data_IF_445695510888
#
_entry.id   IF_445695510888
#
_cell.length_a   1.000
_cell.length_b   1.000
_cell.length_c   1.000
_cell.angle_alpha   90.00
_cell.angle_beta   90.00
_cell.angle_gamma   90.00
#
_symmetry.space_group_name_H-M   'P 1'
#
loop_
_entity.id
_entity.type
_entity.pdbx_description
1 polymer ?
#
# COMPACT_ATOMS: atom_id res chain seq x y z
N UNK A 1 9.54 0.12 11.17
CA UNK A 1 8.63 0.75 11.45
C UNK A 1 9.15 1.96 10.37
N UNK A 2 8.00 2.96 9.64
CA UNK A 2 7.80 4.64 9.21
C UNK A 2 8.20 5.59 10.45
N UNK A 3 9.06 6.66 9.93
CA UNK A 3 9.25 7.28 11.50
C UNK A 3 8.02 8.18 11.37
N UNK A 4 6.79 7.90 11.63
CA UNK A 4 5.71 8.48 12.07
C UNK A 4 4.72 8.11 13.00
N UNK A 5 3.86 8.75 13.80
CA UNK A 5 3.14 8.70 14.70
C UNK A 5 1.76 9.02 14.19
N UNK A 6 1.65 9.14 12.79
CA UNK A 6 0.26 9.23 12.02
C UNK A 6 0.23 8.49 11.40
N UNK A 7 -1.60 7.98 11.84
CA UNK A 7 -2.40 6.92 11.11
C UNK A 7 -3.43 7.07 11.31
N UNK A 8 -4.55 6.17 10.44
CA UNK A 8 -5.58 6.13 10.11
C UNK A 8 -6.48 4.59 10.95
N UNK A 9 -7.62 4.67 11.28
CA UNK A 9 -8.08 3.19 12.13
C UNK A 9 -9.63 3.26 11.66
N UNK A 10 -9.79 1.85 11.60
CA UNK A 10 -11.22 1.41 11.11
C UNK A 10 -11.61 0.14 11.42
N UNK A 11 -12.78 -0.75 11.67
CA UNK A 11 -13.02 -1.67 12.09
C UNK A 11 -13.01 -2.30 10.54
N UNK A 12 -12.68 -3.31 10.17
CA UNK A 12 -13.04 -4.37 9.20
C UNK A 12 -12.09 -6.02 9.25
N UNK A 13 -12.25 -6.82 7.64
CA UNK A 13 -11.88 -7.77 7.92
C UNK A 13 -10.18 -8.17 7.16
N UNK A 14 -10.18 -9.63 7.60
CA UNK A 14 -8.93 -10.37 6.68
C UNK A 14 -9.06 -10.14 5.25
N UNK A 15 -8.01 -9.78 5.09
CA UNK A 15 -8.02 -9.79 3.31
C UNK A 15 -7.62 -10.88 2.71
N UNK A 16 -7.78 -12.30 3.81
CA UNK A 16 -7.10 -13.59 3.14
C UNK A 16 -8.56 -14.29 3.39
N UNK A 17 -9.02 -15.56 2.94
CA UNK A 17 -10.07 -16.17 2.81
C UNK A 17 -10.63 -16.73 4.46
N UNK A 18 -11.72 -16.59 4.51
CA UNK A 18 -12.12 -16.27 6.12
C UNK A 18 -13.19 -14.91 5.73
N UNK A 19 -12.16 -14.02 5.64
CA UNK A 19 -13.17 -12.53 5.52
C UNK A 19 -13.63 -12.60 6.74
N UNK A 20 -13.20 -12.84 7.60
CA UNK A 20 -14.01 -12.57 9.23
C UNK A 20 -13.45 -11.42 9.88
N UNK A 21 -14.89 -10.48 9.99
CA UNK A 21 -14.75 -9.11 10.55
C UNK A 21 -14.23 -9.01 12.00
N UNK A 22 -12.93 -8.81 12.22
CA UNK A 22 -12.62 -8.94 13.44
C UNK A 22 -11.25 -8.56 13.49
N UNK A 23 -11.04 -7.58 12.73
CA UNK A 23 -9.48 -6.87 12.51
C UNK A 23 -10.10 -4.88 12.51
N UNK A 24 -8.96 -4.77 13.89
CA UNK A 24 -8.88 -3.42 13.84
C UNK A 24 -7.78 -2.88 13.05
N UNK A 25 -7.94 -2.29 11.91
CA UNK A 25 -6.90 -1.97 11.53
C UNK A 25 -6.11 -0.48 11.79
N UNK A 26 -4.90 -0.71 11.73
CA UNK A 26 -4.20 0.59 11.24
C UNK A 26 -3.26 0.85 10.46
N UNK A 27 -3.71 2.09 9.80
CA UNK A 27 -2.85 2.22 8.24
C UNK A 27 -2.25 3.43 8.26
N UNK A 28 -0.43 3.53 8.50
CA UNK A 28 0.41 4.46 8.57
C UNK A 28 0.35 5.30 7.52
N UNK A 29 0.43 6.33 8.17
CA UNK A 29 0.64 8.21 7.15
C UNK A 29 1.64 8.35 5.93
N UNK A 30 3.32 7.37 6.82
CA UNK A 30 3.88 7.62 6.10
C UNK A 30 4.24 5.89 5.30
N UNK A 31 5.20 5.86 4.17
CA UNK A 31 5.22 4.27 3.60
C UNK A 31 6.68 4.37 3.66
N UNK A 32 7.15 3.10 3.83
CA UNK A 32 8.33 2.76 3.62
C UNK A 32 9.16 2.97 2.45
N UNK A 33 10.08 2.84 2.41
CA UNK A 33 11.02 3.32 0.89
C UNK A 33 11.94 1.73 0.80
N UNK A 34 11.91 1.51 -0.06
CA UNK A 34 12.57 0.17 -0.37
C UNK A 34 13.29 0.87 -2.07
N UNK A 35 14.69 -0.19 -1.94
CA UNK A 35 15.44 -0.14 -3.40
C UNK A 35 15.07 -1.00 -4.40
N UNK A 36 14.79 -1.06 -5.95
CA UNK A 36 14.23 -1.30 -6.70
C UNK A 36 14.52 -3.11 -6.79
N UNK A 37 16.24 -3.14 -6.49
CA UNK A 37 16.70 -4.42 -5.62
C UNK A 37 15.98 -5.41 -4.99
N UNK A 38 15.41 -4.88 -4.12
CA UNK A 38 14.35 -4.96 -2.94
C UNK A 38 13.23 -5.98 -3.06
N UNK A 39 12.79 -5.22 -4.25
CA UNK A 39 11.39 -5.20 -4.85
C UNK A 39 11.21 -6.25 -5.62
N UNK A 40 12.58 -6.13 -6.79
CA UNK A 40 12.39 -7.29 -7.43
C UNK A 40 13.05 -8.78 -6.46
N UNK A 41 13.55 -8.63 -5.80
CA UNK A 41 13.96 -10.16 -4.85
C UNK A 41 12.41 -10.64 -4.50
N UNK A 42 11.74 -9.79 -4.48
CA UNK A 42 10.37 -9.66 -3.55
C UNK A 42 9.48 -10.66 -4.77
N UNK A 43 9.46 -9.87 -6.07
CA UNK A 43 8.47 -10.50 -7.50
C UNK A 43 9.68 -11.62 -8.22
N UNK A 44 10.50 -12.03 -7.61
CA UNK A 44 10.84 -13.65 -7.95
C UNK A 44 10.65 -14.52 -6.91
N UNK A 45 9.95 -14.69 -6.12
CA UNK A 45 9.14 -15.47 -5.06
C UNK A 45 8.35 -16.00 -5.70
N UNK A 46 7.54 -17.56 -5.72
CA UNK A 46 6.78 -18.70 -6.46
C UNK A 46 5.83 -18.81 -5.22
N UNK A 47 4.61 -19.66 -5.54
CA UNK A 47 3.64 -19.86 -5.47
C UNK A 47 4.08 -21.43 -5.15
N UNK A 48 3.74 -22.09 -3.99
CA UNK A 48 3.86 -23.39 -3.63
C UNK A 48 5.22 -23.80 -2.99
N UNK A 49 5.84 -25.02 -2.64
CA UNK A 49 7.04 -25.25 -2.43
C UNK A 49 8.07 -25.74 -3.15
N UNK A 50 9.63 -25.44 -3.07
CA UNK A 50 11.02 -25.60 -3.89
C UNK A 50 11.35 -26.97 -4.69
N UNK A 51 10.09 -27.73 -4.21
CA UNK A 51 10.27 -28.64 -5.29
C UNK A 51 8.99 -29.25 -6.34
N UNK A 52 8.16 -28.13 -5.83
CA UNK A 52 6.84 -28.56 -6.96
C UNK A 52 6.17 -26.96 -6.73
N UNK A 53 7.15 -25.67 -7.53
CA UNK A 53 6.91 -24.74 -8.07
C UNK A 53 5.81 -24.36 -8.98
N UNK A 54 4.58 -23.70 -8.14
CA UNK A 54 3.03 -23.25 -9.32
C UNK A 54 3.45 -21.90 -10.17
N UNK A 55 2.65 -20.73 -10.00
CA UNK A 55 2.91 -19.47 -10.30
C UNK A 55 3.71 -18.54 -9.87
N UNK A 56 4.54 -17.67 -10.62
CA UNK A 56 5.00 -16.91 -9.83
C UNK A 56 3.91 -15.89 -8.77
N UNK A 57 4.31 -15.77 -7.31
CA UNK A 57 3.72 -15.03 -6.49
C UNK A 57 3.66 -13.67 -7.04
N UNK A 58 2.61 -13.23 -7.90
CA UNK A 58 2.31 -11.50 -8.34
C UNK A 58 0.72 -11.53 -7.69
N UNK A 59 0.50 -9.89 -7.71
CA UNK A 59 -1.04 -9.72 -7.35
C UNK A 59 -1.40 -10.35 -6.18
N UNK A 60 -1.14 -10.37 -5.03
CA UNK A 60 -1.65 -11.53 -4.30
C UNK A 60 -1.91 -10.61 -3.44
N UNK A 61 -3.36 -9.47 -3.60
CA UNK A 61 -3.89 -8.56 -3.08
C UNK A 61 -5.26 -8.68 -3.38
N UNK A 62 -6.12 -7.99 -2.11
CA UNK A 62 -7.25 -8.19 -2.31
C UNK A 62 -8.03 -6.58 -2.98
N UNK A 63 -8.79 -6.64 -4.19
CA UNK A 63 -9.15 -5.61 -4.64
C UNK A 63 -9.80 -4.59 -3.35
N UNK A 64 -9.73 -3.16 -3.81
CA UNK A 64 -10.34 -2.46 -3.06
C UNK A 64 -11.94 -2.74 -2.73
N UNK A 65 -12.68 -2.72 -1.69
CA UNK A 65 -14.14 -2.88 -1.23
C UNK A 65 -14.57 -1.42 -0.70
N UNK A 66 -15.96 -1.50 -1.09
CA UNK A 66 -17.04 -0.41 -0.70
C UNK A 66 -16.45 0.05 1.17
N UNK A 67 -16.86 1.03 1.35
CA UNK A 67 -16.70 1.44 3.26
C UNK A 67 -17.61 1.39 3.72
N UNK A 68 -19.30 0.87 3.21
CA UNK A 68 -20.46 1.06 3.71
C UNK A 68 -20.42 1.53 5.10
N UNK A 69 -20.41 2.99 5.22
CA UNK A 69 -21.00 3.98 6.48
C UNK A 69 -20.12 3.59 7.48
N UNK A 70 -18.72 3.05 7.41
CA UNK A 70 -17.53 2.59 8.33
C UNK A 70 -17.22 3.71 8.78
N UNK A 71 -17.19 4.19 10.43
CA UNK A 71 -16.53 5.19 10.34
C UNK A 71 -14.60 5.30 10.78
N UNK A 72 -14.49 6.30 10.43
CA UNK A 72 -12.77 5.85 9.62
C UNK A 72 -11.92 7.36 11.24
N UNK A 73 -11.07 6.60 11.93
CA UNK A 73 -10.73 7.38 12.84
C UNK A 73 -8.95 7.82 12.22
N UNK A 74 -8.89 9.31 13.02
CA UNK A 74 -7.43 9.22 12.41
C UNK A 74 -6.61 10.33 13.55
N UNK A 75 -5.98 10.12 14.46
CA UNK A 75 -4.98 11.24 15.55
C UNK A 75 -4.18 12.27 14.24
N UNK A 76 -4.66 12.45 12.99
CA UNK A 76 -3.90 13.41 11.96
C UNK A 76 -4.88 14.59 12.43
N UNK A 77 -3.90 16.11 12.81
CA UNK A 77 -4.56 17.36 12.66
C UNK A 77 -4.78 17.37 11.25
N UNK A 78 -5.99 18.05 10.56
CA UNK A 78 -5.98 18.32 9.00
C UNK A 78 -6.38 20.32 9.53
N UNK A 79 -6.40 20.55 10.48
CA UNK A 79 -7.16 21.87 10.94
C UNK A 79 -5.64 22.55 11.37
N UNK A 80 -4.50 22.59 9.50
CA UNK A 80 -3.48 23.63 9.54
C UNK A 80 -3.57 24.74 10.07
N UNK A 81 -2.56 25.22 11.14
CA UNK A 81 -2.52 26.27 11.58
C UNK A 81 -1.77 27.37 9.91
N UNK A 82 -2.10 28.48 10.10
CA UNK A 82 -1.49 29.30 8.95
C UNK A 82 0.21 29.41 9.16
N UNK A 83 1.00 28.93 8.33
CA UNK A 83 2.19 28.94 8.83
C UNK A 83 2.97 27.78 9.41
N UNK A 84 2.43 26.88 9.45
CA UNK A 84 3.10 25.49 9.88
C UNK A 84 3.52 24.67 8.93
N UNK A 85 4.98 24.04 8.65
CA UNK A 85 5.59 23.56 7.28
C UNK A 85 4.72 21.75 8.03
N UNK A 86 4.20 21.84 6.56
CA UNK A 86 3.71 20.12 6.80
C UNK A 86 5.27 18.98 6.68
N UNK A 87 5.31 18.43 8.58
CA UNK A 87 7.19 18.20 8.67
C UNK A 87 7.32 16.49 7.28
N UNK A 88 6.13 15.91 7.10
CA UNK A 88 6.41 14.41 6.60
C UNK A 88 6.00 14.36 5.11
N UNK A 89 5.56 15.29 4.33
CA UNK A 89 5.22 15.01 3.07
C UNK A 89 6.10 15.95 2.26
N UNK A 90 7.52 15.86 1.65
CA UNK A 90 8.22 16.45 1.11
C UNK A 90 7.40 16.05 -0.38
N UNK A 91 6.93 16.94 -1.38
CA UNK A 91 6.88 16.82 -2.51
C UNK A 91 8.09 16.25 -3.59
N UNK A 92 9.33 15.22 -3.20
CA UNK A 92 10.04 15.00 -3.94
C UNK A 92 9.90 13.55 -4.48
N UNK A 93 9.16 13.07 -4.70
CA UNK A 93 9.13 12.08 -5.36
C UNK A 93 8.29 12.20 -6.67
N UNK A 94 9.27 12.59 -8.09
CA UNK A 94 8.86 12.40 -8.70
C UNK A 94 8.68 10.71 -9.64
N UNK A 95 7.98 10.30 -10.43
CA UNK A 95 8.29 9.61 -10.94
C UNK A 95 8.23 9.86 -12.82
N UNK A 96 8.83 9.58 -13.66
CA UNK A 96 8.46 9.12 -14.78
C UNK A 96 7.79 7.90 -15.64
N UNK A 97 6.83 8.24 -15.84
CA UNK A 97 6.28 6.71 -16.28
C UNK A 97 7.16 6.44 -17.80
N UNK A 98 7.20 5.56 -18.31
CA UNK A 98 7.53 5.60 -19.64
C UNK A 98 6.51 5.07 -20.68
N UNK A 99 6.74 6.29 -21.45
CA UNK A 99 5.09 6.15 -22.51
C UNK A 99 5.82 4.67 -23.22
N UNK A 100 4.76 4.14 -23.12
CA UNK A 100 4.70 3.43 -24.37
C UNK A 100 4.32 3.62 -25.64
N UNK A 101 4.85 3.90 -26.58
CA UNK A 101 5.07 4.02 -28.03
C UNK A 101 4.11 3.28 -27.95
N UNK A 102 2.75 3.39 -28.67
CA UNK A 102 1.91 2.40 -29.26
C UNK A 102 2.80 2.06 -30.64
N UNK A 103 3.01 0.68 -30.42
CA UNK A 103 3.82 0.09 -32.07
C UNK A 103 2.19 0.25 -32.80
N UNK A 104 2.30 1.09 -33.65
CA UNK A 104 1.59 1.27 -35.01
C UNK A 104 1.64 -0.45 -35.71
N UNK A 105 0.38 -1.17 -35.13
CA UNK A 105 0.26 -2.51 -36.47
C UNK A 105 0.14 -2.35 -37.93
N UNK A 106 0.51 -3.53 -38.75
CA UNK A 106 0.47 -2.71 -39.73
C UNK A 106 -0.81 -2.45 -40.40
#
# INVERSE_FOLDING_TARGET
MPDTHFYMTYEGSTTMPGCYETVTWIVMNKPIYITKQQLFALRRLMQGDEKNPKAPLADNFRPILELNQRSIRTNIDFQRRPGSECPSMQRRMSYQANVFETLKAP
#
